data_IF_658490684097
#
_entry.id   IF_658490684097
#
_cell.length_a   1.000
_cell.length_b   1.000
_cell.length_c   1.000
_cell.angle_alpha   90.00
_cell.angle_beta   90.00
_cell.angle_gamma   90.00
#
_symmetry.space_group_name_H-M   'P 1'
#
loop_
_entity.id
_entity.type
_entity.pdbx_description
1 polymer ?
#
# COMPACT_ATOMS: atom_id res chain seq x y z
N UNK A 1 11.86 -11.23 -3.01
CA UNK A 1 10.13 -11.04 -3.14
C UNK A 1 9.84 -12.21 -1.98
N UNK A 2 9.20 -11.62 -0.95
CA UNK A 2 8.70 -12.67 -0.49
C UNK A 2 7.09 -13.20 -0.67
N UNK A 3 7.23 -14.60 -1.89
CA UNK A 3 5.74 -15.26 -2.40
C UNK A 3 5.13 -14.97 -0.99
N UNK A 4 4.18 -14.22 -0.95
CA UNK A 4 3.07 -14.30 0.35
C UNK A 4 2.37 -15.83 0.10
N UNK A 5 2.68 -16.80 1.32
CA UNK A 5 2.36 -17.64 1.37
C UNK A 5 1.16 -18.08 0.97
N UNK A 6 0.42 -18.90 0.26
CA UNK A 6 -1.03 -19.02 0.14
C UNK A 6 -2.20 -19.25 1.71
N UNK A 7 -2.71 -18.68 2.18
CA UNK A 7 -3.68 -18.88 3.25
C UNK A 7 -4.18 -20.33 3.27
N UNK A 8 -4.23 -21.24 3.26
CA UNK A 8 -4.45 -22.31 3.56
C UNK A 8 -5.54 -22.64 4.38
N UNK A 9 -7.27 -22.10 4.48
CA UNK A 9 -7.90 -21.86 5.78
C UNK A 9 -7.66 -23.73 6.16
N UNK A 10 -7.91 -23.88 7.39
CA UNK A 10 -8.53 -24.87 8.18
C UNK A 10 -9.68 -25.42 8.38
N UNK A 11 -9.95 -26.16 6.97
CA UNK A 11 -11.70 -25.98 6.70
C UNK A 11 -12.10 -27.44 7.11
N UNK A 12 -11.82 -28.47 8.00
CA UNK A 12 -11.96 -29.62 8.39
C UNK A 12 -12.64 -29.93 9.47
N UNK A 13 -13.01 -29.14 10.16
CA UNK A 13 -13.72 -28.99 11.40
C UNK A 13 -14.81 -27.37 11.34
N UNK A 14 -15.28 -26.93 9.94
CA UNK A 14 -16.35 -25.92 10.07
C UNK A 14 -17.39 -26.35 10.03
N UNK A 15 -18.10 -25.75 10.97
CA UNK A 15 -19.62 -26.28 11.17
C UNK A 15 -20.52 -25.63 10.60
N UNK A 16 -21.67 -26.32 9.75
CA UNK A 16 -22.26 -25.95 9.08
C UNK A 16 -23.55 -25.37 9.56
N UNK A 17 -23.79 -25.31 11.11
CA UNK A 17 -24.52 -24.51 11.62
C UNK A 17 -24.42 -23.24 11.78
N UNK A 18 -23.22 -22.59 11.67
CA UNK A 18 -23.20 -21.02 11.80
C UNK A 18 -22.96 -20.51 10.14
N UNK A 19 -23.29 -21.54 9.09
CA UNK A 19 -22.94 -20.83 7.73
C UNK A 19 -23.92 -19.55 7.43
N UNK A 20 -25.37 -19.30 8.12
CA UNK A 20 -26.60 -18.57 7.58
C UNK A 20 -26.05 -17.64 8.01
N UNK A 21 -24.96 -17.35 9.53
CA UNK A 21 -24.57 -16.51 10.10
C UNK A 21 -23.02 -15.46 9.66
N UNK A 22 -22.37 -16.42 8.94
CA UNK A 22 -21.08 -16.06 7.98
C UNK A 22 -21.48 -15.60 6.96
N UNK A 23 -22.85 -15.89 6.30
CA UNK A 23 -23.05 -15.17 4.93
C UNK A 23 -24.00 -14.01 5.64
N UNK A 24 -24.53 -14.01 6.86
CA UNK A 24 -25.28 -13.09 7.09
C UNK A 24 -23.94 -11.70 7.69
N UNK A 25 -22.91 -12.17 8.20
CA UNK A 25 -21.85 -11.50 7.96
C UNK A 25 -21.05 -10.33 7.10
N UNK A 26 -20.61 -11.16 5.91
CA UNK A 26 -20.47 -11.16 4.42
C UNK A 26 -21.46 -10.02 4.30
N UNK A 27 -22.60 -10.21 4.54
CA UNK A 27 -23.65 -9.19 3.84
C UNK A 27 -23.72 -7.66 4.81
N UNK A 28 -23.51 -7.78 5.60
CA UNK A 28 -23.25 -6.90 6.92
C UNK A 28 -22.02 -5.93 6.85
N UNK A 29 -20.75 -6.99 6.21
CA UNK A 29 -19.82 -5.97 5.73
C UNK A 29 -19.81 -5.19 4.30
N UNK A 30 -20.68 -5.80 3.42
CA UNK A 30 -20.99 -5.20 1.95
C UNK A 30 -21.86 -3.78 2.41
N UNK A 31 -22.74 -4.24 3.27
CA UNK A 31 -23.95 -3.22 3.44
C UNK A 31 -23.10 -1.76 4.04
N UNK A 32 -22.12 -2.32 5.08
CA UNK A 32 -21.06 -1.20 5.89
C UNK A 32 -20.00 -0.37 4.77
N UNK A 33 -19.39 -1.00 4.06
CA UNK A 33 -18.97 -0.13 2.79
C UNK A 33 -19.72 0.23 1.87
N UNK A 34 -21.31 -0.17 1.24
CA UNK A 34 -21.91 0.67 0.29
C UNK A 34 -22.56 2.17 1.29
N UNK A 35 -22.63 1.83 2.32
CA UNK A 35 -23.91 2.98 3.55
C UNK A 35 -22.21 4.07 3.65
N UNK A 36 -21.03 3.82 3.81
CA UNK A 36 -19.96 4.67 3.64
C UNK A 36 -19.42 5.33 2.37
N UNK A 37 -19.88 4.99 1.73
CA UNK A 37 -19.20 5.04 0.61
C UNK A 37 -17.70 4.72 0.52
N UNK A 38 -17.06 3.70 0.55
CA UNK A 38 -15.93 2.80 0.88
C UNK A 38 -14.96 3.68 1.50
N UNK A 39 -15.57 4.99 2.80
CA UNK A 39 -14.89 5.35 3.68
C UNK A 39 -15.68 5.41 5.21
N UNK A 40 -15.66 4.54 5.38
CA UNK A 40 -16.09 3.27 6.73
C UNK A 40 -15.49 3.84 8.27
N UNK A 41 -14.79 4.95 7.99
CA UNK A 41 -13.76 5.14 8.91
C UNK A 41 -13.61 4.31 10.66
N UNK A 42 -13.67 4.34 11.43
CA UNK A 42 -13.09 3.82 12.28
C UNK A 42 -14.35 3.67 13.88
N UNK A 43 -14.48 2.54 14.53
CA UNK A 43 -15.07 2.69 15.82
C UNK A 43 -14.65 3.48 17.00
N UNK A 44 -15.25 4.27 17.92
CA UNK A 44 -14.63 5.08 18.64
C UNK A 44 -14.28 4.14 20.16
N UNK A 45 -13.07 4.46 20.66
CA UNK A 45 -12.80 3.85 21.93
C UNK A 45 -14.21 3.34 22.71
N UNK A 46 -14.70 4.26 23.08
CA UNK A 46 -16.32 3.68 23.90
C UNK A 46 -16.70 3.06 23.40
N UNK A 47 -17.38 3.08 22.13
CA UNK A 47 -18.19 2.05 21.30
C UNK A 47 -17.59 0.40 21.35
N UNK A 48 -16.46 0.54 21.21
CA UNK A 48 -15.69 -0.69 21.15
C UNK A 48 -15.78 -1.08 22.69
N UNK A 49 -15.28 -0.44 23.57
CA UNK A 49 -15.48 -1.06 25.01
C UNK A 49 -17.12 -1.62 25.59
N UNK A 50 -18.02 -0.64 24.90
CA UNK A 50 -19.02 -0.93 25.13
C UNK A 50 -19.44 -2.35 24.33
N UNK A 51 -19.17 -2.76 23.36
CA UNK A 51 -19.31 -3.82 21.95
C UNK A 51 -18.63 -4.84 23.16
N UNK A 52 -17.37 -4.61 23.28
CA UNK A 52 -16.65 -6.08 24.03
C UNK A 52 -17.23 -6.49 25.63
N UNK A 53 -18.08 -5.52 25.95
CA UNK A 53 -18.50 -5.84 27.68
C UNK A 53 -19.99 -6.38 27.35
N UNK A 54 -20.87 -6.31 25.85
CA UNK A 54 -22.52 -6.58 25.88
C UNK A 54 -21.93 -8.02 25.38
N UNK A 55 -21.37 -8.33 24.22
CA UNK A 55 -20.85 -9.21 23.93
C UNK A 55 -19.83 -10.53 24.23
N UNK A 56 -19.15 -10.05 25.37
CA UNK A 56 -18.38 -10.74 25.70
C UNK A 56 -16.70 -10.71 24.66
N UNK A 57 -16.73 -10.13 24.16
CA UNK A 57 -15.48 -9.81 23.49
C UNK A 57 -13.93 -9.02 24.35
N UNK A 58 -12.54 -9.45 23.66
CA UNK A 58 -11.85 -8.70 24.17
C UNK A 58 -11.83 -7.65 23.04
N UNK A 59 -11.58 -6.40 23.56
CA UNK A 59 -11.33 -4.91 22.59
C UNK A 59 -10.67 -5.00 21.79
N UNK A 60 -9.42 -5.88 21.93
CA UNK A 60 -7.89 -5.74 20.84
C UNK A 60 -8.49 -6.57 19.55
N UNK A 61 -9.71 -8.27 19.87
CA UNK A 61 -10.39 -8.77 18.87
C UNK A 61 -11.14 -7.58 18.02
N UNK A 62 -12.12 -6.39 18.87
CA UNK A 62 -12.47 -5.76 17.72
C UNK A 62 -11.79 -4.82 17.01
N UNK A 63 -10.66 -4.04 17.70
CA UNK A 63 -9.91 -3.71 16.50
C UNK A 63 -9.13 -4.37 15.77
N UNK A 64 -8.96 -5.43 15.70
CA UNK A 64 -8.45 -6.16 14.23
C UNK A 64 -9.37 -6.64 13.95
N UNK A 65 -10.50 -6.73 13.99
CA UNK A 65 -11.72 -7.26 13.10
C UNK A 65 -12.09 -6.07 12.49
N UNK A 66 -12.10 -4.18 13.42
CA UNK A 66 -12.78 -3.23 12.32
C UNK A 66 -11.19 -2.68 11.44
N UNK A 67 -10.02 -2.71 11.96
CA UNK A 67 -8.53 -2.35 11.20
C UNK A 67 -8.94 -2.72 10.36
N UNK A 68 -9.14 -4.14 9.92
CA UNK A 68 -9.13 -5.08 8.33
C UNK A 68 -10.39 -4.62 7.55
N UNK A 69 -11.27 -4.08 8.39
CA UNK A 69 -12.39 -3.48 7.40
C UNK A 69 -11.88 -1.94 6.91
N UNK A 70 -10.98 -1.45 7.31
CA UNK A 70 -10.65 -0.34 7.52
C UNK A 70 -9.30 0.16 6.08
N UNK A 71 -8.47 -1.18 5.91
CA UNK A 71 -7.57 -1.33 4.90
C UNK A 71 -8.38 -2.63 4.33
N UNK A 72 -9.36 -2.67 3.47
CA UNK A 72 -9.72 -3.72 2.58
C UNK A 72 -8.33 -4.01 1.30
N UNK A 73 -7.87 -3.13 1.23
CA UNK A 73 -7.19 -2.84 -0.02
C UNK A 73 -6.13 -3.91 -0.22
N UNK A 74 -5.53 -3.92 0.71
CA UNK A 74 -4.71 -5.18 1.59
C UNK A 74 -4.52 -6.33 1.22
N UNK A 75 -5.53 -6.67 0.63
CA UNK A 75 -5.97 -8.06 0.03
C UNK A 75 -6.38 -8.02 -1.60
N UNK A 76 -6.10 -7.31 -1.97
CA UNK A 76 -6.32 -6.84 -3.45
C UNK A 76 -5.29 -8.08 -3.69
N UNK A 77 -5.71 -9.07 -5.00
CA UNK A 77 -4.38 -9.85 -5.45
C UNK A 77 -3.29 -9.52 -6.12
N UNK A 78 -2.58 -9.15 -5.49
CA UNK A 78 -0.91 -8.91 -6.18
C UNK A 78 -0.69 -9.28 -7.42
N UNK A 79 0.10 -8.72 -8.26
CA UNK A 79 0.32 -9.15 -9.67
C UNK A 79 2.01 -9.28 -9.86
N UNK A 80 2.51 -11.27 -9.57
CA UNK A 80 3.64 -11.27 -9.28
C UNK A 80 4.61 -10.84 -10.96
N UNK A 81 5.49 -10.17 -10.94
CA UNK A 81 6.10 -9.45 -12.25
C UNK A 81 7.17 -10.88 -12.70
N UNK A 82 6.37 -11.54 -14.34
CA UNK A 82 6.82 -12.40 -14.88
C UNK A 82 6.97 -12.34 -16.17
N UNK A 83 8.13 -12.59 -16.76
CA UNK A 83 8.74 -12.98 -18.31
C UNK A 83 9.57 -11.12 -17.94
N UNK A 84 10.53 -11.20 -17.53
CA UNK A 84 11.41 -9.95 -17.54
C UNK A 84 12.09 -9.69 -19.05
N UNK A 85 11.27 -8.57 -19.23
CA UNK A 85 12.24 -7.94 -21.15
C UNK A 85 12.80 -7.20 -21.33
N UNK A 86 13.21 -6.05 -20.28
CA UNK A 86 14.20 -5.28 -20.67
C UNK A 86 14.32 -3.95 -19.30
N UNK A 87 15.30 -3.32 -19.33
CA UNK A 87 15.49 -1.94 -18.60
C UNK A 87 15.39 -0.79 -19.18
N UNK A 88 13.77 0.08 -18.72
CA UNK A 88 13.48 0.96 -19.68
C UNK A 88 14.37 2.25 -18.78
N UNK A 89 15.66 2.96 -19.61
CA UNK A 89 15.98 3.92 -18.71
C UNK A 89 15.44 5.63 -18.14
N UNK A 90 15.21 6.19 -17.04
CA UNK A 90 14.19 6.99 -16.71
C UNK A 90 15.58 8.05 -16.04
N UNK A 91 16.19 7.92 -15.35
CA UNK A 91 17.36 8.51 -14.96
C UNK A 91 17.11 9.82 -14.87
N UNK A 92 15.69 9.90 -13.23
CA UNK A 92 15.43 11.10 -13.22
C UNK A 92 15.71 11.44 -11.41
N UNK A 93 16.06 12.85 -11.11
CA UNK A 93 16.56 13.16 -10.03
C UNK A 93 15.90 14.61 -9.32
N UNK A 94 15.66 14.62 -8.50
CA UNK A 94 14.85 15.97 -7.63
C UNK A 94 15.75 16.03 -6.64
N UNK A 95 16.05 17.03 -5.90
CA UNK A 95 16.01 17.59 -4.76
C UNK A 95 14.64 18.39 -4.17
N UNK A 96 14.17 18.24 -2.24
CA UNK A 96 13.31 18.67 -2.06
C UNK A 96 14.28 18.47 -0.06
N UNK A 97 14.42 19.99 0.13
CA UNK A 97 15.38 20.21 1.27
C UNK A 97 16.48 19.68 1.31
N UNK A 98 16.82 18.17 2.39
CA UNK A 98 18.08 17.32 2.34
C UNK A 98 17.89 16.29 1.64
N UNK A 99 16.75 15.92 0.84
CA UNK A 99 16.06 14.64 0.51
C UNK A 99 16.59 14.87 -1.16
N UNK A 100 17.42 13.78 -1.08
CA UNK A 100 17.38 13.26 -2.91
C UNK A 100 16.83 12.24 -3.56
N UNK A 101 15.90 12.43 -4.24
CA UNK A 101 15.04 11.21 -4.72
C UNK A 101 15.73 11.01 -6.23
N UNK A 102 16.12 9.79 -6.56
CA UNK A 102 16.64 9.12 -8.01
C UNK A 102 15.31 8.12 -8.28
N UNK A 103 15.27 7.87 -9.52
CA UNK A 103 13.80 6.93 -10.13
C UNK A 103 15.11 6.73 -11.49
N UNK A 104 16.06 5.43 -11.66
CA UNK A 104 16.98 4.99 -12.40
C UNK A 104 15.96 4.76 -13.27
N UNK A 105 15.69 3.25 -13.46
CA UNK A 105 15.49 2.42 -14.36
C UNK A 105 13.60 1.81 -13.75
N UNK A 106 13.02 1.37 -15.24
CA UNK A 106 11.78 1.01 -15.00
C UNK A 106 11.72 -0.62 -15.64
N UNK A 107 12.08 -1.61 -14.78
CA UNK A 107 12.11 -3.41 -15.39
C UNK A 107 10.88 -3.47 -16.01
N UNK A 108 10.89 -3.77 -17.03
CA UNK A 108 9.53 -3.59 -17.78
C UNK A 108 9.36 -6.05 -18.32
N UNK A 109 8.33 -6.16 -17.22
CA UNK A 109 7.55 -7.51 -17.43
C UNK A 109 7.29 -7.63 -18.88
N UNK A 110 6.61 -8.70 -19.24
CA UNK A 110 5.52 -9.14 -19.57
C UNK A 110 4.23 -9.03 -19.52
N UNK A 111 3.94 -8.96 -17.77
CA UNK A 111 2.40 -8.67 -17.72
C UNK A 111 2.25 -7.17 -16.59
N UNK A 112 3.52 -6.90 -16.04
CA UNK A 112 3.59 -5.89 -15.42
C UNK A 112 5.26 -4.92 -15.70
N UNK A 113 5.12 -3.71 -14.89
CA UNK A 113 6.07 -2.68 -14.33
C UNK A 113 6.81 -2.93 -13.56
N UNK A 114 8.27 -2.70 -13.05
CA UNK A 114 8.44 -2.19 -11.61
C UNK A 114 9.53 -0.51 -11.90
N UNK A 115 8.46 -0.46 -11.29
CA UNK A 115 9.24 1.47 -10.23
C UNK A 115 10.41 1.14 -9.56
N UNK A 116 11.73 1.54 -9.34
CA UNK A 116 12.36 1.25 -8.22
C UNK A 116 12.56 2.90 -7.41
N UNK A 117 12.19 3.60 -6.42
CA UNK A 117 12.59 4.94 -6.21
C UNK A 117 13.81 4.68 -4.99
N UNK A 118 14.24 5.67 -5.17
CA UNK A 118 15.50 5.85 -4.19
C UNK A 118 15.67 7.15 -3.53
N UNK A 119 15.93 7.49 -1.95
CA UNK A 119 15.43 8.43 -1.56
C UNK A 119 17.25 8.42 -0.80
N UNK A 120 17.92 9.78 -0.84
CA UNK A 120 19.12 9.44 -0.63
C UNK A 120 18.87 10.81 0.59
N UNK A 121 19.74 10.89 1.71
CA UNK A 121 20.59 12.44 2.64
C UNK A 121 21.84 12.55 2.71
N UNK A 122 21.99 13.14 3.23
CA UNK A 122 23.28 13.96 3.86
C UNK A 122 23.24 13.33 5.46
N UNK A 123 23.93 12.17 5.99
CA UNK A 123 23.83 11.81 7.47
C UNK A 123 24.68 13.33 8.07
N UNK A 124 23.65 14.07 8.50
CA UNK A 124 24.11 15.14 10.38
C UNK A 124 24.28 14.95 11.33
N UNK A 125 24.63 15.59 12.32
CA UNK A 125 25.26 14.95 13.57
C UNK A 125 23.93 14.70 14.81
N UNK A 126 23.30 15.78 14.32
CA UNK A 126 22.15 16.15 14.98
C UNK A 126 21.22 15.03 15.00
N UNK A 127 21.25 13.98 14.18
CA UNK A 127 20.03 13.21 13.23
C UNK A 127 19.47 12.34 14.64
N UNK A 128 17.86 12.13 14.49
CA UNK A 128 17.00 11.30 14.99
C UNK A 128 17.57 10.17 14.19
N UNK A 129 17.93 8.99 14.85
CA UNK A 129 17.76 7.88 14.35
C UNK A 129 17.17 7.47 13.40
N UNK A 130 16.87 6.43 12.62
CA UNK A 130 15.90 6.08 11.68
C UNK A 130 14.71 5.19 12.20
N UNK A 131 14.93 4.75 13.29
CA UNK A 131 13.84 3.77 14.31
C UNK A 131 12.55 4.86 14.39
N UNK A 132 13.48 6.48 14.75
CA UNK A 132 12.50 7.37 15.84
C UNK A 132 12.19 8.26 14.82
N UNK A 133 12.46 8.36 13.41
CA UNK A 133 11.62 8.84 12.30
C UNK A 133 10.03 9.14 12.20
N UNK A 134 9.53 9.86 12.25
CA UNK A 134 8.44 9.80 11.18
C UNK A 134 7.94 8.87 10.24
N UNK A 135 7.46 7.72 10.22
CA UNK A 135 6.78 6.50 9.19
C UNK A 135 6.54 7.37 7.88
N UNK A 136 7.11 7.91 7.14
CA UNK A 136 6.84 8.51 5.90
C UNK A 136 6.72 7.30 4.62
N UNK A 137 5.51 6.98 4.26
CA UNK A 137 5.22 6.04 2.69
C UNK A 137 4.76 6.82 1.25
N UNK A 138 5.14 6.32 0.54
CA UNK A 138 5.31 6.91 -0.64
C UNK A 138 3.84 6.29 -1.69
N UNK A 139 2.92 6.44 -1.76
CA UNK A 139 1.96 5.91 -2.95
C UNK A 139 2.32 6.48 -4.37
N UNK A 140 2.13 5.44 -5.32
CA UNK A 140 2.54 5.57 -6.68
C UNK A 140 1.26 5.59 -7.37
N UNK A 141 0.79 6.65 -8.40
CA UNK A 141 0.03 6.35 -9.21
C UNK A 141 0.28 6.99 -10.72
N UNK A 142 -0.24 6.51 -11.72
CA UNK A 142 -0.07 6.66 -12.85
C UNK A 142 -0.88 7.64 -13.36
N UNK A 143 -0.83 8.91 -14.03
CA UNK A 143 -2.24 9.54 -15.27
C UNK A 143 -1.49 9.86 -16.61
N UNK A 144 -2.20 9.91 -17.37
CA UNK A 144 -1.83 10.03 -18.52
C UNK A 144 -2.52 9.68 -19.50
N UNK A 145 -2.89 8.60 -19.56
CA UNK A 145 -3.90 7.02 -19.95
C UNK A 145 -5.02 7.00 -19.86
N UNK A 146 -5.75 5.97 -20.99
CA UNK A 146 -7.38 5.82 -21.06
C UNK A 146 -7.80 4.49 -19.82
N UNK A 147 -6.40 3.59 -19.81
CA UNK A 147 -6.16 2.74 -18.65
C UNK A 147 -5.75 3.01 -17.01
N UNK A 148 -6.35 2.18 -16.88
CA UNK A 148 -6.41 2.52 -15.24
C UNK A 148 -5.19 1.37 -14.82
N UNK A 149 -4.22 2.01 -13.75
CA UNK A 149 -3.38 1.41 -13.82
C UNK A 149 -3.75 0.82 -11.71
N UNK A 150 -3.01 -0.75 -11.76
CA UNK A 150 -3.15 -0.99 -10.23
C UNK A 150 -1.37 -0.94 -10.07
N UNK A 151 -1.09 -0.24 -8.99
CA UNK A 151 0.11 0.47 -8.46
C UNK A 151 0.45 -0.19 -7.05
N UNK A 152 0.82 -0.64 -6.67
CA UNK A 152 1.84 -1.34 -5.61
C UNK A 152 3.22 -1.46 -4.62
N UNK A 153 3.32 -0.69 -3.69
CA UNK A 153 4.31 -1.01 -3.33
C UNK A 153 4.55 -2.66 -2.93
N UNK A 154 5.47 -2.98 -3.54
CA UNK A 154 5.65 -4.41 -3.32
C UNK A 154 6.92 -4.71 -2.02
N UNK A 155 7.66 -3.73 -1.96
CA UNK A 155 9.04 -3.89 -0.73
C UNK A 155 9.42 -2.61 -0.81
N UNK A 156 10.49 -2.43 0.10
CA UNK A 156 11.19 -1.26 0.74
C UNK A 156 12.19 -1.51 1.76
N UNK A 157 13.27 -0.92 1.61
CA UNK A 157 14.46 -1.38 2.95
C UNK A 157 15.21 0.50 3.00
N UNK A 158 15.41 0.71 4.10
CA UNK A 158 16.50 1.56 4.31
C UNK A 158 17.41 1.69 5.19
N UNK A 159 18.22 2.67 5.12
CA UNK A 159 18.87 2.91 5.90
C UNK A 159 19.09 4.31 6.97
N UNK A 160 20.12 4.55 7.85
CA UNK A 160 19.55 6.37 7.91
C UNK A 160 19.71 7.01 7.29
N UNK A 161 20.30 6.92 5.96
CA UNK A 161 20.80 7.72 4.64
C UNK A 161 20.73 7.80 3.33
N UNK A 162 19.79 6.14 3.46
CA UNK A 162 19.10 5.55 2.49
C UNK A 162 17.79 4.95 2.52
N UNK A 163 16.92 5.23 1.42
CA UNK A 163 15.20 4.76 1.55
C UNK A 163 15.11 4.40 0.17
N UNK A 164 14.83 2.56 0.08
CA UNK A 164 14.65 2.18 -1.12
C UNK A 164 13.07 1.90 -1.21
N UNK A 165 12.10 1.72 -2.39
CA UNK A 165 10.61 1.69 -2.72
C UNK A 165 10.80 0.81 -3.82
N UNK A 166 10.43 -0.11 -4.10
CA UNK A 166 10.03 -1.07 -5.25
C UNK A 166 8.00 -1.15 -5.24
N UNK A 167 7.81 -0.19 -6.36
CA UNK A 167 6.25 -0.17 -6.53
C UNK A 167 5.83 -1.42 -8.28
N UNK A 168 5.12 -2.19 -7.82
CA UNK A 168 4.65 -3.08 -9.12
C UNK A 168 3.35 -2.23 -9.59
N UNK A 169 3.42 -2.21 -11.62
CA UNK A 169 3.00 -1.05 -12.18
C UNK A 169 1.93 -2.74 -12.82
N UNK A 170 0.58 -2.45 -12.63
CA UNK A 170 -0.37 -3.61 -13.72
C UNK A 170 -1.72 -2.80 -14.08
N UNK A 171 -1.35 -3.04 -15.53
CA UNK A 171 -1.13 -3.71 -16.34
C UNK A 171 0.27 -3.32 -16.66
N UNK A 172 1.04 -3.69 -17.23
CA UNK A 172 2.72 -3.45 -18.07
C UNK A 172 2.70 -1.68 -18.62
N UNK A 173 3.48 -0.76 -18.18
CA UNK A 173 3.43 0.43 -19.00
C UNK A 173 3.86 0.24 -20.21
N UNK A 174 3.77 0.97 -21.10
CA UNK A 174 4.05 1.22 -22.65
C UNK A 174 5.30 1.06 -22.75
N UNK A 175 5.78 0.37 -23.67
CA UNK A 175 7.43 0.36 -24.00
C UNK A 175 8.82 1.60 -24.55
N UNK A 176 7.74 2.55 -24.75
CA UNK A 176 8.35 4.00 -25.09
C UNK A 176 7.34 5.28 -24.24
N UNK A 177 8.61 6.37 -23.78
CA UNK A 177 7.91 7.22 -23.33
C UNK A 177 6.45 7.36 -23.92
N UNK A 178 5.34 7.77 -23.07
CA UNK A 178 3.89 7.80 -23.72
C UNK A 178 3.14 8.75 -22.84
N UNK A 179 3.99 9.93 -22.73
CA UNK A 179 3.44 11.39 -21.42
C UNK A 179 2.66 10.95 -20.63
N UNK A 180 2.81 9.48 -19.74
CA UNK A 180 2.71 9.34 -18.71
C UNK A 180 3.03 9.87 -17.61
N UNK A 181 2.34 9.92 -16.00
CA UNK A 181 3.17 11.11 -15.31
C UNK A 181 2.82 9.80 -13.92
N UNK A 182 4.04 9.77 -13.55
CA UNK A 182 4.28 8.30 -12.54
C UNK A 182 3.84 9.17 -11.09
N UNK A 183 3.33 9.71 -10.67
CA UNK A 183 2.78 10.47 -9.29
C UNK A 183 3.25 9.73 -7.92
N UNK A 184 3.94 10.72 -7.03
CA UNK A 184 4.52 10.22 -5.82
C UNK A 184 3.48 10.85 -4.82
N UNK A 185 2.86 10.26 -3.90
CA UNK A 185 2.13 11.26 -3.18
C UNK A 185 2.65 10.68 -1.31
N UNK A 186 2.90 11.70 -0.85
CA UNK A 186 3.79 11.04 0.78
C UNK A 186 2.76 11.36 1.38
N UNK A 187 2.82 10.14 2.53
CA UNK A 187 1.82 10.10 3.51
C UNK A 187 2.75 9.92 4.92
N UNK A 188 2.35 10.17 5.69
CA UNK A 188 2.49 9.81 7.54
C UNK A 188 2.12 8.90 7.73
N UNK A 189 2.47 7.80 8.25
CA UNK A 189 2.50 6.62 9.34
C UNK A 189 2.59 6.72 10.21
N UNK A 190 1.83 5.73 11.68
CA UNK A 190 0.53 5.68 11.87
C UNK A 190 -0.47 6.65 12.08
N UNK A 191 -1.70 6.66 12.07
CA UNK A 191 -2.44 6.85 11.05
C UNK A 191 -1.68 7.51 9.67
N UNK A 192 -2.33 6.94 8.53
CA UNK A 192 -2.34 7.31 7.01
C UNK A 192 -2.89 8.53 7.08
N UNK A 193 -1.62 9.73 6.89
CA UNK A 193 -2.71 11.28 6.57
C UNK A 193 -1.41 11.75 5.35
N UNK A 194 -2.08 12.03 4.30
CA UNK A 194 -1.43 13.08 3.38
C UNK A 194 -0.74 13.75 4.07
N UNK A 195 0.84 14.16 3.64
CA UNK A 195 1.22 15.90 4.08
C UNK A 195 0.73 16.94 3.50
N UNK A 196 0.41 16.37 1.85
CA UNK A 196 0.52 17.64 0.88
C UNK A 196 1.83 17.50 -0.02
N UNK A 197 2.97 16.92 0.20
CA UNK A 197 3.75 16.71 -0.46
C UNK A 197 3.66 15.57 -1.64
N UNK A 198 3.99 16.02 -2.86
CA UNK A 198 3.89 15.38 -4.48
C UNK A 198 5.01 15.44 -4.71
N UNK A 199 5.28 14.73 -5.49
CA UNK A 199 6.36 14.68 -7.01
C UNK A 199 5.99 14.40 -7.93
N UNK A 200 6.26 14.41 -9.09
CA UNK A 200 5.80 13.88 -10.66
C UNK A 200 6.59 13.27 -11.28
N UNK A 201 7.00 12.39 -12.11
CA UNK A 201 8.43 12.10 -13.06
C UNK A 201 7.41 11.92 -14.01
N UNK A 202 7.98 11.82 -15.34
CA UNK A 202 7.22 12.00 -16.81
C UNK A 202 7.83 10.86 -17.18
N UNK A 203 6.87 9.83 -17.93
CA UNK A 203 7.20 8.81 -18.49
C UNK A 203 7.28 8.97 -19.83
#
# INVERSE_FOLDING_TARGET
>A
MFKRMRFTPPTDHYDKRIESIDEEIVRLIHERKVRSDDDPGFPHKEQIASWAEKYHFYEDFLNSVFSHFLNEDVYKPSVEPEGFIKNIPVMQSFENGELFYTLTFIRQYQNASVVHMAIDRMKSDDEIPFHRREHISYELSVEGSEIEYDCRQEGGGGTDTHTSYSYVISPALPDAPANLELIFKEYRLPPKKATGYQFTVKY
#
